data_IF_216006215393
#
_entry.id   IF_216006215393
#
_cell.length_a   1.000
_cell.length_b   1.000
_cell.length_c   1.000
_cell.angle_alpha   90.00
_cell.angle_beta   90.00
_cell.angle_gamma   90.00
#
_symmetry.space_group_name_H-M   'P 1'
#
loop_
_entity.id
_entity.type
_entity.pdbx_description
1 polymer ?
#
# COMPACT_ATOMS: atom_id res chain seq x y z
N UNK A 1 -8.38 10.60 -26.28
CA UNK A 1 -9.76 10.41 -25.03
C UNK A 1 -8.88 8.51 -25.08
N UNK A 2 -7.92 8.01 -25.42
CA UNK A 2 -7.29 7.05 -24.92
C UNK A 2 -5.91 7.01 -24.38
N UNK A 3 -5.38 8.30 -24.75
CA UNK A 3 -4.04 8.49 -23.62
C UNK A 3 -4.59 8.37 -22.28
N UNK A 4 -5.66 9.28 -21.75
CA UNK A 4 -5.78 9.09 -20.12
C UNK A 4 -6.13 7.46 -19.52
N UNK A 5 -6.97 6.78 -20.40
CA UNK A 5 -7.00 5.27 -20.01
C UNK A 5 -5.43 4.91 -19.52
N UNK A 6 -4.68 4.82 -21.11
CA UNK A 6 -3.48 4.19 -21.01
C UNK A 6 -2.49 4.92 -19.67
N UNK A 7 -2.89 5.70 -19.34
CA UNK A 7 -1.91 6.64 -18.21
C UNK A 7 -2.77 6.09 -16.71
N UNK A 8 -3.90 5.94 -16.78
CA UNK A 8 -4.79 5.33 -15.36
C UNK A 8 -4.48 4.04 -15.16
N UNK A 9 -3.88 2.68 -16.65
CA UNK A 9 -3.84 1.71 -16.21
C UNK A 9 -2.03 1.76 -15.55
N UNK A 10 -1.50 2.42 -16.85
CA UNK A 10 -0.11 2.66 -15.94
C UNK A 10 -0.06 2.86 -14.18
N UNK A 11 -0.87 3.53 -13.82
CA UNK A 11 -0.61 4.05 -12.62
C UNK A 11 -1.22 2.79 -11.62
N UNK A 12 -2.34 2.41 -11.80
CA UNK A 12 -2.73 0.90 -11.32
C UNK A 12 -1.80 0.16 -11.08
N UNK A 13 -0.96 -0.53 -12.46
CA UNK A 13 0.12 -1.63 -12.70
C UNK A 13 1.40 -0.79 -11.28
N UNK A 14 1.61 -0.06 -11.26
CA UNK A 14 2.93 0.85 -10.62
C UNK A 14 2.29 0.34 -8.62
N UNK A 15 1.13 0.59 -8.60
CA UNK A 15 0.23 0.85 -7.24
C UNK A 15 0.34 -0.84 -6.95
N UNK A 16 -0.04 -1.48 -7.91
CA UNK A 16 -0.17 -3.20 -7.58
C UNK A 16 1.27 -3.87 -7.29
N UNK A 17 2.35 -3.29 -8.19
CA UNK A 17 3.48 -3.68 -8.04
C UNK A 17 4.21 -3.15 -6.47
N UNK A 18 4.04 -2.15 -5.71
CA UNK A 18 4.48 -1.50 -4.71
C UNK A 18 3.54 -2.29 -3.48
N UNK A 19 2.14 -2.30 -3.72
CA UNK A 19 1.64 -3.37 -2.66
C UNK A 19 2.00 -4.66 -2.52
N UNK A 20 2.46 -5.28 -3.88
CA UNK A 20 3.17 -6.55 -3.61
C UNK A 20 4.05 -6.78 -3.05
N UNK A 21 5.50 -5.65 -3.52
CA UNK A 21 6.70 -5.72 -2.94
C UNK A 21 6.56 -4.97 -0.64
N UNK A 22 5.34 -4.42 -0.69
CA UNK A 22 5.03 -4.13 0.76
C UNK A 22 4.79 -5.36 1.57
N UNK A 23 3.87 -6.28 1.06
CA UNK A 23 3.59 -7.53 0.84
C UNK A 23 4.65 -8.91 1.03
N UNK A 24 5.73 -8.49 0.17
CA UNK A 24 6.77 -9.38 0.16
C UNK A 24 7.76 -9.17 1.59
N UNK A 25 7.83 -7.98 2.13
CA UNK A 25 8.64 -7.43 3.03
C UNK A 25 8.43 -8.26 4.35
N UNK A 26 6.69 -8.53 4.32
CA UNK A 26 6.16 -9.21 5.44
C UNK A 26 6.03 -10.57 5.60
N UNK A 27 6.13 -11.55 4.12
CA UNK A 27 5.03 -12.69 3.93
C UNK A 27 6.00 -13.79 4.89
N UNK A 28 6.93 -13.30 5.48
CA UNK A 28 7.74 -14.43 6.08
C UNK A 28 7.33 -14.18 7.56
N UNK A 29 6.75 -13.68 8.04
CA UNK A 29 5.91 -13.31 9.59
C UNK A 29 5.45 -14.15 10.09
N UNK A 30 5.58 -15.24 11.13
CA UNK A 30 4.60 -16.28 11.76
C UNK A 30 3.61 -14.77 11.85
N UNK A 31 2.26 -16.07 11.96
CA UNK A 31 0.84 -15.79 12.00
C UNK A 31 0.55 -14.32 11.27
N UNK A 32 0.89 -14.37 10.29
CA UNK A 32 0.48 -13.07 9.50
C UNK A 32 -0.47 -13.88 8.46
N UNK A 33 -1.96 -13.64 8.27
CA UNK A 33 -2.53 -13.38 6.80
C UNK A 33 -2.58 -12.64 5.84
N UNK A 34 -2.39 -12.42 5.02
CA UNK A 34 -2.19 -11.73 3.77
C UNK A 34 -3.04 -12.00 2.86
N UNK A 35 -4.21 -13.01 2.75
CA UNK A 35 -5.63 -13.71 1.99
C UNK A 35 -6.09 -12.54 1.53
N UNK A 36 -6.86 -11.76 2.34
CA UNK A 36 -7.44 -10.56 2.10
C UNK A 36 -6.85 -9.31 1.51
N UNK A 37 -5.76 -9.36 1.77
CA UNK A 37 -5.01 -8.24 0.51
C UNK A 37 -4.34 -8.81 -0.31
N UNK A 38 -4.40 -9.68 -0.43
CA UNK A 38 -4.17 -10.76 -2.24
C UNK A 38 -5.41 -10.61 -2.71
N UNK A 39 -6.63 -11.10 -2.34
CA UNK A 39 -8.15 -11.07 -3.03
C UNK A 39 -8.30 -9.75 -3.38
N UNK A 40 -7.94 -8.45 -2.53
CA UNK A 40 -8.26 -6.83 -2.90
C UNK A 40 -7.31 -6.52 -4.06
N UNK A 41 -6.12 -7.23 -4.00
CA UNK A 41 -5.10 -6.89 -5.51
C UNK A 41 -5.42 -7.13 -6.48
N UNK A 42 -5.99 -8.64 -6.25
CA UNK A 42 -6.32 -9.31 -7.68
C UNK A 42 -7.69 -9.01 -8.16
N UNK A 43 -8.24 -7.85 -8.05
CA UNK A 43 -9.69 -7.74 -8.11
C UNK A 43 -9.31 -6.25 -7.99
N UNK A 44 -8.24 -5.68 -8.11
CA UNK A 44 -7.89 -4.02 -8.54
C UNK A 44 -8.86 -3.23 -7.33
N UNK A 45 -8.87 -3.75 -6.46
CA UNK A 45 -9.57 -2.99 -5.32
C UNK A 45 -8.16 -2.00 -4.20
N UNK A 46 -7.51 -1.18 -4.73
CA UNK A 46 -5.98 -1.32 -4.54
C UNK A 46 -5.94 -0.33 -2.89
N UNK A 47 -6.89 0.37 -3.01
CA UNK A 47 -7.37 1.18 -1.73
C UNK A 47 -7.63 0.40 -0.16
N UNK A 48 -8.40 -0.87 -0.89
CA UNK A 48 -8.30 -1.94 0.33
C UNK A 48 -7.28 -2.71 0.91
N UNK A 49 -6.70 -2.99 -0.57
CA UNK A 49 -5.47 -3.65 -0.47
C UNK A 49 -4.38 -2.96 0.61
N UNK A 50 -4.41 -1.26 0.32
CA UNK A 50 -3.43 -0.64 0.69
C UNK A 50 -3.85 -0.42 2.63
N UNK A 51 -5.41 -0.14 2.69
CA UNK A 51 -6.00 -0.53 4.28
C UNK A 51 -5.33 -1.39 4.76
N UNK A 52 -5.76 -3.00 4.53
CA UNK A 52 -5.39 -3.96 5.15
C UNK A 52 -3.56 -4.11 5.44
N UNK A 53 -2.91 -3.73 4.44
CA UNK A 53 -1.56 -4.04 4.82
C UNK A 53 -1.46 -2.59 5.67
N UNK A 54 -1.61 -1.35 5.86
CA UNK A 54 -1.48 -0.43 6.81
C UNK A 54 -1.89 -1.33 8.07
N UNK A 55 -2.41 -1.53 7.82
CA UNK A 55 -3.18 -2.14 9.86
C UNK A 55 -2.03 -3.66 9.99
N UNK A 56 -2.17 -4.34 8.91
CA UNK A 56 -1.45 -5.55 9.05
C UNK A 56 0.33 -5.26 9.59
N UNK A 57 0.89 -3.89 8.72
CA UNK A 57 2.10 -3.50 8.82
C UNK A 57 2.38 -3.00 10.32
N UNK A 58 1.44 -2.31 11.14
CA UNK A 58 1.41 -1.83 11.84
C UNK A 58 1.28 -2.90 13.15
N UNK A 59 0.51 -3.54 13.24
CA UNK A 59 0.28 -4.50 14.39
C UNK A 59 1.55 -5.60 14.24
N UNK A 60 2.26 -5.91 13.04
CA UNK A 60 3.44 -6.58 13.17
C UNK A 60 4.73 -6.06 13.20
N UNK A 61 4.92 -4.99 13.24
CA UNK A 61 5.84 -3.34 13.50
C UNK A 61 6.61 -3.80 12.22
N UNK A 62 6.17 -3.68 11.00
CA UNK A 62 6.95 -4.03 10.07
C UNK A 62 7.88 -2.78 10.00
N UNK A 63 8.87 -3.12 9.05
CA UNK A 63 10.32 -2.14 8.64
C UNK A 63 9.95 -1.47 7.63
N UNK A 64 10.99 -0.05 7.80
CA UNK A 64 10.70 0.83 6.82
C UNK A 64 10.80 0.78 5.46
N UNK A 65 11.74 -1.00 5.08
CA UNK A 65 11.33 -1.05 3.74
C UNK A 65 9.79 -1.37 3.44
N UNK A 66 8.64 -1.88 4.24
CA UNK A 66 7.74 -2.26 4.25
C UNK A 66 6.56 -0.62 3.54
N UNK A 67 6.73 0.18 4.65
CA UNK A 67 6.10 1.77 4.77
C UNK A 67 6.51 2.38 3.71
N UNK A 68 7.69 1.77 3.38
CA UNK A 68 8.36 2.58 1.97
C UNK A 68 7.45 2.28 0.70
N UNK A 69 7.32 1.10 0.29
CA UNK A 69 6.54 0.18 -0.80
C UNK A 69 5.12 1.03 -0.58
N UNK A 70 4.30 0.98 0.19
CA UNK A 70 2.98 1.41 0.56
C UNK A 70 3.24 3.31 0.48
N UNK A 71 4.06 4.05 1.11
CA UNK A 71 4.33 5.51 0.62
C UNK A 71 3.72 5.67 -0.63
N UNK A 72 4.85 4.52 -1.54
CA UNK A 72 5.05 4.58 -3.33
C UNK A 72 3.47 4.39 -4.13
N UNK A 73 2.89 3.52 -3.50
CA UNK A 73 1.30 2.75 -3.59
C UNK A 73 0.87 4.49 -3.27
N UNK A 74 0.58 5.29 -2.39
CA UNK A 74 -0.43 5.89 -1.79
C UNK A 74 0.21 7.03 -3.05
N UNK A 75 1.19 7.47 -2.86
CA UNK A 75 1.35 8.92 -4.00
C UNK A 75 1.33 8.25 -5.29
N UNK A 76 0.99 7.13 -5.97
CA UNK A 76 0.44 6.96 -6.94
C UNK A 76 -1.19 6.77 -7.53
N UNK A 77 -1.72 6.53 -6.35
CA UNK A 77 -3.28 6.72 -6.02
C UNK A 77 -3.50 7.98 -5.48
N UNK A 78 -2.50 9.08 -5.24
CA UNK A 78 -3.00 10.12 -4.70
C UNK A 78 -3.76 10.98 -3.09
N UNK A 79 -3.39 9.61 -2.59
CA UNK A 79 -3.89 9.55 -1.48
C UNK A 79 -3.24 10.79 -0.46
N UNK A 80 -2.36 11.33 -0.56
CA UNK A 80 -1.82 12.31 0.09
C UNK A 80 -2.42 13.71 -0.17
N UNK A 81 -3.26 13.69 -1.10
CA UNK A 81 -4.02 15.17 -1.12
C UNK A 81 -5.50 15.40 -0.08
N UNK A 82 -4.94 16.86 0.74
CA UNK A 82 -4.90 17.25 1.89
C UNK A 82 -6.85 16.95 2.52
N UNK A 83 -7.26 16.32 3.42
CA UNK A 83 -6.52 16.72 4.94
C UNK A 83 -6.49 14.84 4.84
N UNK A 84 -5.32 14.46 4.86
CA UNK A 84 -4.63 12.97 5.16
C UNK A 84 -5.42 12.37 6.64
N UNK A 85 -6.06 11.16 6.23
CA UNK A 85 -6.96 10.40 7.38
C UNK A 85 -6.74 9.30 7.17
N UNK A 86 -7.09 8.13 8.11
CA UNK A 86 -7.14 6.94 8.17
C UNK A 86 -5.42 6.27 8.39
N UNK A 87 -5.57 5.13 7.02
CA UNK A 87 -4.43 4.47 6.48
C UNK A 87 -3.36 5.18 5.66
N UNK A 88 -3.77 6.12 5.10
CA UNK A 88 -2.47 7.30 4.53
C UNK A 88 -1.71 7.95 5.28
N UNK A 89 -2.52 8.48 6.49
CA UNK A 89 -2.22 9.42 7.97
C UNK A 89 -1.04 8.23 8.46
N UNK A 90 -1.62 7.13 8.61
CA UNK A 90 -0.77 6.07 9.70
C UNK A 90 0.51 5.76 9.14
N UNK A 91 0.43 5.28 7.34
CA UNK A 91 1.80 5.57 6.97
C UNK A 91 2.89 6.29 6.86
N UNK A 92 2.58 7.59 7.04
CA UNK A 92 3.44 8.77 7.13
C UNK A 92 3.56 8.95 8.74
N UNK A 93 3.04 8.10 9.38
CA UNK A 93 3.38 8.40 10.70
C UNK A 93 4.56 7.39 11.31
N UNK A 94 4.38 6.14 10.48
CA UNK A 94 5.05 5.38 10.47
C UNK A 94 6.50 4.75 9.74
N UNK A 95 6.44 6.32 8.66
CA UNK A 95 7.46 6.60 7.86
C UNK A 95 8.66 7.35 8.59
N UNK A 96 7.72 8.52 9.37
CA UNK A 96 8.50 9.91 10.20
C UNK A 96 9.37 9.28 11.08
N UNK A 97 8.76 7.93 11.71
CA UNK A 97 9.05 7.12 13.11
C UNK A 97 10.48 5.85 13.25
N UNK A 98 10.63 5.74 11.45
CA UNK A 98 11.30 4.90 11.21
C UNK A 98 12.48 5.86 10.57
N UNK A 99 12.89 6.93 10.28
CA UNK A 99 13.85 8.06 9.50
C UNK A 99 15.17 8.55 10.61
#
# INVERSE_FOLDING_TARGET
MTEDRATLYASWNRTRRHLAAARADISDQPDVDLSIADDFIQHNELGLAFDCLVEIGDEVNARVAFWRALDEAAREMGLYKEPQSGSARLCLERLAAAE
#
